data_IF_046991494314
#
_entry.id   IF_046991494314
#
_cell.length_a   1.000
_cell.length_b   1.000
_cell.length_c   1.000
_cell.angle_alpha   90.00
_cell.angle_beta   90.00
_cell.angle_gamma   90.00
#
_symmetry.space_group_name_H-M   'P 1'
#
loop_
_entity.id
_entity.type
_entity.pdbx_description
1 polymer ?
#
# COMPACT_ATOMS: atom_id res chain seq x y z
N UNK A 1 18.07 0.78 -1.34
CA UNK A 1 17.32 1.99 -1.81
C UNK A 1 15.91 1.55 -1.66
N UNK A 2 15.48 2.61 0.13
CA UNK A 2 14.07 1.99 0.60
C UNK A 2 12.71 2.94 -0.58
N UNK A 3 12.27 2.66 -1.07
CA UNK A 3 10.99 2.93 -1.88
C UNK A 3 9.70 2.95 -1.48
N UNK A 4 9.29 3.79 -0.59
CA UNK A 4 7.99 3.48 0.21
C UNK A 4 7.09 4.16 -1.04
N UNK A 5 6.23 4.09 -1.77
CA UNK A 5 5.55 3.92 -2.76
C UNK A 5 3.80 4.31 -1.81
N UNK A 6 4.08 5.87 -1.15
CA UNK A 6 2.20 5.95 -0.82
C UNK A 6 2.30 7.33 -1.77
N UNK A 7 1.16 7.29 -2.45
CA UNK A 7 0.98 8.73 -2.47
C UNK A 7 -0.22 8.75 -1.94
N UNK A 8 -0.65 9.84 -1.37
CA UNK A 8 -1.72 10.30 -0.73
C UNK A 8 -2.43 10.12 -2.20
N UNK A 9 -3.84 10.05 -1.96
CA UNK A 9 -5.06 10.40 -3.13
C UNK A 9 -5.15 11.53 -2.48
N UNK A 10 -4.53 12.58 -3.27
CA UNK A 10 -5.38 13.72 -2.84
C UNK A 10 -6.39 13.84 -3.92
N UNK A 11 -7.30 14.69 -3.09
CA UNK A 11 -8.40 14.58 -3.87
C UNK A 11 -8.63 15.37 -5.06
N UNK A 12 -9.60 15.62 -5.91
CA UNK A 12 -10.53 15.67 -6.76
C UNK A 12 -10.16 17.42 -7.69
N UNK A 13 -9.80 17.89 -8.82
CA UNK A 13 -10.25 18.70 -9.94
C UNK A 13 -9.90 18.05 -11.28
N UNK A 14 -10.63 18.17 -11.94
CA UNK A 14 -10.66 18.50 -13.34
C UNK A 14 -9.53 18.39 -14.35
N UNK A 15 -10.00 17.03 -15.26
CA UNK A 15 -9.13 17.65 -16.66
C UNK A 15 -7.19 17.01 -16.43
N UNK A 16 -7.21 15.46 -17.04
CA UNK A 16 -6.91 15.36 -18.45
C UNK A 16 -7.31 13.89 -18.77
N UNK A 17 -8.01 13.34 -19.24
CA UNK A 17 -8.07 12.19 -20.56
C UNK A 17 -7.04 11.11 -20.19
N UNK A 18 -7.60 10.08 -18.62
CA UNK A 18 -6.44 8.67 -18.44
C UNK A 18 -7.87 8.22 -17.68
N UNK A 19 -8.12 7.08 -17.58
CA UNK A 19 -9.11 6.12 -16.96
C UNK A 19 -9.14 6.04 -15.79
N UNK A 20 -10.39 7.00 -14.85
CA UNK A 20 -10.05 7.45 -13.99
C UNK A 20 -11.02 6.82 -12.46
N UNK A 21 -11.29 5.66 -12.96
CA UNK A 21 -11.80 4.79 -12.52
C UNK A 21 -10.26 3.34 -12.10
N UNK A 22 -9.03 3.79 -12.50
CA UNK A 22 -8.53 2.71 -12.20
C UNK A 22 -7.16 3.67 -11.97
N UNK A 23 -6.67 2.70 -10.69
CA UNK A 23 -5.04 3.52 -10.03
C UNK A 23 -4.30 2.05 -10.36
N UNK A 24 -3.48 2.61 -11.10
CA UNK A 24 -2.04 1.48 -11.26
C UNK A 24 -0.86 1.71 -11.24
N UNK A 25 0.02 0.96 -10.22
CA UNK A 25 1.55 1.05 -10.89
C UNK A 25 2.19 0.16 -11.75
N UNK A 26 2.96 0.56 -12.71
CA UNK A 26 3.42 0.10 -13.84
C UNK A 26 4.68 -1.12 -13.31
N UNK A 27 4.96 -2.05 -13.64
CA UNK A 27 6.02 -2.96 -13.36
C UNK A 27 7.06 -2.56 -12.88
N UNK A 28 7.24 -2.87 -11.74
CA UNK A 28 8.16 -2.65 -10.66
C UNK A 28 9.23 -3.53 -10.36
N UNK A 29 10.93 -3.07 -10.75
CA UNK A 29 11.47 -4.62 -10.07
C UNK A 29 11.44 -4.61 -8.79
N UNK A 30 11.31 -6.09 -8.34
CA UNK A 30 11.56 -7.14 -7.15
C UNK A 30 12.79 -8.04 -7.25
N UNK A 31 13.42 -9.01 -6.19
CA UNK A 31 14.15 -9.87 -6.25
C UNK A 31 13.81 -11.08 -6.83
N UNK A 32 13.07 -11.00 -6.86
CA UNK A 32 12.43 -12.27 -7.55
C UNK A 32 11.95 -12.25 -9.19
N UNK A 33 11.94 -11.14 -9.68
CA UNK A 33 11.54 -10.88 -10.89
C UNK A 33 10.65 -9.19 -10.67
N UNK A 34 9.69 -9.25 -11.85
CA UNK A 34 8.94 -7.84 -11.80
C UNK A 34 7.30 -7.86 -10.90
N UNK A 35 7.13 -6.90 -10.51
CA UNK A 35 5.64 -6.80 -9.80
C UNK A 35 5.08 -5.36 -10.36
N UNK A 36 3.42 -5.66 -10.73
CA UNK A 36 2.42 -4.84 -10.86
C UNK A 36 1.81 -4.70 -9.38
N UNK A 37 1.02 -3.46 -9.67
CA UNK A 37 -0.77 -3.94 -8.53
C UNK A 37 -1.59 -2.55 -9.30
N UNK A 38 -2.79 -3.25 -9.37
CA UNK A 38 -3.84 -2.08 -9.86
C UNK A 38 -5.16 -2.44 -8.50
N UNK A 39 -5.92 -1.13 -9.19
CA UNK A 39 -7.46 -1.52 -8.03
C UNK A 39 -7.89 -0.14 -9.27
N UNK A 40 -9.19 -1.19 -9.61
CA UNK A 40 -10.57 -1.09 -10.77
C UNK A 40 -11.36 -0.86 -10.08
N UNK A 41 -12.24 0.57 -9.98
CA UNK A 41 -13.59 0.91 -9.64
C UNK A 41 -14.54 0.56 -10.21
N UNK A 42 -15.27 -0.31 -8.70
CA UNK A 42 -16.70 -1.03 -9.43
C UNK A 42 -18.09 -0.29 -9.17
N UNK A 43 -17.56 0.38 -7.82
CA UNK A 43 -18.45 1.07 -7.36
C UNK A 43 -18.55 2.63 -7.41
N UNK A 44 -19.29 3.49 -7.14
CA UNK A 44 -19.85 4.98 -7.40
C UNK A 44 -18.27 5.83 -6.69
N UNK A 45 -18.20 5.39 -5.62
CA UNK A 45 -16.52 5.22 -4.83
C UNK A 45 -15.95 4.06 -5.23
N UNK A 46 -14.53 4.87 -4.79
CA UNK A 46 -13.42 3.27 -4.79
C UNK A 46 -13.32 3.34 -3.92
N UNK A 47 -13.73 2.51 -2.89
CA UNK A 47 -13.75 1.80 -1.61
C UNK A 47 -12.42 1.07 -0.89
N UNK A 48 -12.03 0.33 -2.18
CA UNK A 48 -10.71 -0.71 -2.13
C UNK A 48 -9.65 0.30 -2.11
N UNK A 49 -8.64 -0.14 -1.60
CA UNK A 49 -7.37 0.29 -1.02
C UNK A 49 -6.31 -0.61 -1.11
N UNK A 50 -4.89 -0.75 -1.40
CA UNK A 50 -3.92 -1.99 -2.04
C UNK A 50 -2.91 -0.77 -1.63
N UNK A 51 -1.77 -1.72 -1.30
CA UNK A 51 -0.35 -1.22 -0.75
C UNK A 51 0.87 -2.53 -1.04
N UNK A 52 1.84 -1.96 -1.67
CA UNK A 52 3.10 -3.07 -1.75
C UNK A 52 4.51 -2.23 -1.04
N UNK A 53 4.81 -3.18 -0.30
CA UNK A 53 6.56 -2.61 0.39
C UNK A 53 7.75 -3.91 -0.03
N UNK A 54 8.41 -3.45 -0.40
CA UNK A 54 9.86 -4.61 -1.16
C UNK A 54 10.82 -3.79 -0.61
N UNK A 55 11.02 -5.54 -0.14
CA UNK A 55 12.76 -5.07 0.77
C UNK A 55 13.05 -6.29 -0.48
N UNK A 56 15.25 -6.67 -0.08
CA UNK A 56 15.52 -7.69 -0.83
C UNK A 56 15.03 -8.86 0.23
N UNK A 57 14.49 -8.67 0.93
CA UNK A 57 14.41 -10.03 2.13
C UNK A 57 12.93 -10.00 2.23
N UNK A 58 12.28 -9.82 1.74
CA UNK A 58 10.56 -9.86 2.11
C UNK A 58 9.84 -8.84 1.19
N UNK A 59 8.50 -9.51 0.81
CA UNK A 59 7.85 -8.17 0.32
C UNK A 59 6.14 -8.37 0.91
N UNK A 60 5.65 -7.36 1.28
CA UNK A 60 4.36 -7.38 1.51
C UNK A 60 3.50 -6.86 0.90
N UNK A 61 2.10 -7.55 0.89
CA UNK A 61 1.31 -6.99 -0.16
C UNK A 61 0.25 -6.59 0.68
N UNK A 62 -0.78 -5.22 0.79
CA UNK A 62 -2.00 -5.32 0.97
C UNK A 62 -2.79 -5.42 0.24
N UNK A 63 -4.15 -5.83 0.45
CA UNK A 63 -5.75 -5.92 -0.49
C UNK A 63 -6.54 -5.55 0.44
N UNK A 64 -7.45 -4.66 0.55
CA UNK A 64 -8.35 -4.11 1.38
C UNK A 64 -9.59 -3.92 0.62
N UNK A 65 -10.66 -4.82 1.38
CA UNK A 65 -11.96 -4.19 0.47
C UNK A 65 -12.76 -3.46 1.14
N UNK A 66 -13.09 -2.30 0.83
CA UNK A 66 -14.07 -1.22 1.52
C UNK A 66 -15.08 -0.99 1.05
N UNK A 67 -16.12 -0.71 2.21
CA UNK A 67 -17.52 -1.25 2.55
C UNK A 67 -18.20 0.19 2.87
N UNK A 68 -18.83 0.74 3.01
CA UNK A 68 -20.07 2.10 3.69
C UNK A 68 -19.29 3.31 3.31
N UNK A 69 -18.17 3.45 2.76
CA UNK A 69 -17.31 4.64 2.48
C UNK A 69 -15.68 3.90 2.81
N UNK A 70 -14.86 4.83 2.19
CA UNK A 70 -13.26 4.89 1.85
C UNK A 70 -12.27 4.53 3.07
N UNK A 71 -13.24 5.44 4.22
CA UNK A 71 -12.20 5.49 5.83
C UNK A 71 -11.62 4.15 6.53
N UNK A 72 -12.50 2.71 6.25
CA UNK A 72 -12.08 1.87 6.61
C UNK A 72 -10.62 1.20 6.14
N UNK A 73 -11.09 1.11 4.99
CA UNK A 73 -9.35 0.55 4.16
C UNK A 73 -8.64 1.28 4.08
N UNK A 74 -8.77 2.62 3.95
CA UNK A 74 -7.69 3.56 3.77
C UNK A 74 -6.76 3.87 5.15
N UNK A 75 -7.70 3.94 6.53
CA UNK A 75 -7.08 3.99 7.53
C UNK A 75 -6.10 2.22 7.81
N UNK A 76 -5.96 1.44 7.52
CA UNK A 76 -5.61 -0.20 6.73
C UNK A 76 -4.74 0.19 6.32
N UNK A 77 -4.79 1.03 5.21
CA UNK A 77 -3.34 1.26 4.11
C UNK A 77 -2.53 2.25 5.23
N UNK A 78 -3.09 3.06 5.46
CA UNK A 78 -1.89 3.69 6.16
C UNK A 78 -1.24 3.36 7.39
N UNK A 79 -2.02 2.75 8.07
CA UNK A 79 -1.19 2.28 9.75
C UNK A 79 -1.01 1.11 9.49
N UNK A 80 -1.23 -0.21 8.75
CA UNK A 80 -0.66 -1.51 9.15
C UNK A 80 0.77 -1.67 8.35
N UNK A 81 1.24 -0.92 7.74
CA UNK A 81 2.82 -1.79 7.40
C UNK A 81 3.83 -1.02 8.62
N UNK A 82 3.62 0.63 8.84
CA UNK A 82 3.74 0.99 10.04
C UNK A 82 4.12 0.27 10.98
N UNK A 83 2.78 -0.36 11.70
CA UNK A 83 2.91 -0.64 12.85
C UNK A 83 3.11 -2.10 12.82
N UNK A 84 3.33 -2.87 11.35
CA UNK A 84 4.07 -4.21 11.16
C UNK A 84 5.47 -3.74 11.51
N UNK A 85 6.21 -2.68 10.94
CA UNK A 85 7.42 -2.57 11.09
C UNK A 85 7.92 -2.26 12.81
N UNK A 86 6.96 -0.85 12.71
CA UNK A 86 7.35 -1.16 14.36
C UNK A 86 7.60 -2.31 15.37
N UNK A 87 6.58 -3.35 15.29
CA UNK A 87 6.60 -4.15 16.22
C UNK A 87 7.23 -5.06 15.95
N UNK A 88 8.29 -5.12 14.85
CA UNK A 88 9.27 -6.03 14.56
C UNK A 88 10.29 -5.37 14.82
N UNK A 89 10.61 -4.16 14.48
CA UNK A 89 11.62 -3.33 15.61
C UNK A 89 11.60 -3.00 16.92
N UNK A 90 10.43 -3.24 17.84
CA UNK A 90 10.24 -3.40 19.17
C UNK A 90 11.12 -4.95 18.99
N UNK A 91 10.67 -5.92 18.62
CA UNK A 91 10.77 -7.58 18.74
C UNK A 91 12.38 -7.65 18.64
N UNK A 92 12.88 -7.02 17.77
CA UNK A 92 14.50 -6.96 17.61
C UNK A 92 15.53 -6.11 18.20
N UNK A 93 14.57 -5.25 19.44
CA UNK A 93 15.83 -4.67 19.90
C UNK A 93 14.96 -5.08 21.28
N UNK A 94 14.22 -5.89 21.72
CA UNK A 94 14.17 -6.79 23.26
C UNK A 94 15.02 -7.46 22.76
N UNK A 95 15.19 -8.52 21.83
CA UNK A 95 16.16 -9.83 21.56
C UNK A 95 17.43 -9.45 21.61
N UNK A 96 18.24 -8.11 21.27
CA UNK A 96 19.06 -8.01 21.30
C UNK A 96 19.73 -7.41 22.81
N UNK A 97 18.42 -6.60 23.43
CA UNK A 97 18.14 -6.02 24.88
C UNK A 97 18.65 -7.25 25.89
N UNK A 98 18.04 -8.39 25.69
CA UNK A 98 18.46 -9.30 26.78
C UNK A 98 19.41 -10.44 26.37
N UNK A 99 20.21 -10.00 25.06
CA UNK A 99 21.60 -10.93 25.28
C UNK A 99 22.68 -10.19 25.70
#
# INVERSE_FOLDING_TARGET
MLRLCVKPLERCIGRRSGDVLLWHNDLKPHASGDFSIAVVQANSNLEDQSQVYTSPSATYVGVYDGHGGPEASRFVNNNLFPFIHSKLFDLIRLGILYM
#
